data_IF_184879326207
#
_entry.id   IF_184879326207
#
_cell.length_a   1.000
_cell.length_b   1.000
_cell.length_c   1.000
_cell.angle_alpha   90.00
_cell.angle_beta   90.00
_cell.angle_gamma   90.00
#
_symmetry.space_group_name_H-M   'P 1'
#
loop_
_entity.id
_entity.type
_entity.pdbx_description
1 polymer ?
#
# COMPACT_ATOMS: atom_id res chain seq x y z
N UNK A 1 -32.45 28.29 43.76
CA UNK A 1 -31.14 28.11 43.59
C UNK A 1 -29.89 28.77 43.92
N UNK A 2 -28.65 28.77 44.81
CA UNK A 2 -28.16 29.58 45.47
C UNK A 2 -26.96 30.02 44.07
N UNK A 3 -26.93 31.15 43.32
CA UNK A 3 -26.21 30.92 42.02
C UNK A 3 -24.72 30.85 42.07
N UNK A 4 -24.27 31.77 43.83
CA UNK A 4 -23.19 31.20 44.00
C UNK A 4 -22.56 29.67 44.34
N UNK A 5 -23.50 28.45 44.84
CA UNK A 5 -23.10 26.99 44.61
C UNK A 5 -23.28 26.63 43.31
N UNK A 6 -24.09 26.80 42.42
CA UNK A 6 -24.32 26.77 40.81
C UNK A 6 -22.79 26.41 40.36
N UNK A 7 -22.67 28.14 40.54
CA UNK A 7 -21.45 28.35 40.10
C UNK A 7 -19.48 27.71 40.59
N UNK A 8 -19.97 27.73 41.60
CA UNK A 8 -18.80 26.59 42.34
C UNK A 8 -18.87 25.38 41.80
N UNK A 9 -19.63 24.19 41.97
CA UNK A 9 -20.27 23.30 41.32
C UNK A 9 -19.98 23.20 39.67
N UNK A 10 -20.05 24.22 38.99
CA UNK A 10 -19.39 23.73 37.64
C UNK A 10 -18.05 24.44 37.09
N UNK A 11 -17.70 25.09 38.48
CA UNK A 11 -16.39 24.93 38.26
C UNK A 11 -15.42 23.96 39.35
N UNK A 12 -16.00 23.06 39.64
CA UNK A 12 -15.70 21.68 40.56
C UNK A 12 -15.64 20.39 39.32
N UNK A 13 -16.89 20.37 38.45
CA UNK A 13 -16.81 19.34 37.66
C UNK A 13 -16.25 19.77 36.75
N UNK A 14 -15.79 21.30 36.32
CA UNK A 14 -14.79 21.63 34.75
C UNK A 14 -13.90 21.19 35.37
N UNK A 15 -13.52 21.47 36.36
CA UNK A 15 -11.92 21.02 36.87
C UNK A 15 -11.40 19.22 37.00
N UNK A 16 -12.77 18.74 37.82
CA UNK A 16 -12.52 17.29 37.07
C UNK A 16 -12.55 16.96 35.79
N UNK A 17 -13.00 17.92 35.40
CA UNK A 17 -13.20 17.40 33.32
C UNK A 17 -12.16 17.66 32.52
N UNK A 18 -10.63 18.63 33.19
CA UNK A 18 -9.78 18.54 32.90
C UNK A 18 -9.01 17.74 32.59
N UNK A 19 -7.86 17.81 31.50
CA UNK A 19 -7.22 16.36 31.21
C UNK A 19 -6.46 16.45 32.58
N UNK A 20 -6.94 15.09 33.13
CA UNK A 20 -5.77 14.45 33.85
C UNK A 20 -5.06 13.74 33.64
N UNK A 21 -3.73 13.61 34.17
CA UNK A 21 -2.84 12.55 33.56
C UNK A 21 -2.72 11.28 33.16
N UNK A 22 -4.04 10.58 33.26
CA UNK A 22 -4.84 9.50 32.61
C UNK A 22 -4.67 9.82 31.07
N UNK A 23 -4.83 10.76 30.89
CA UNK A 23 -5.07 10.95 29.27
C UNK A 23 -3.69 10.94 28.49
N UNK A 24 -2.83 11.34 28.82
CA UNK A 24 -1.41 11.65 28.42
C UNK A 24 -0.88 10.06 28.48
N UNK A 25 -1.34 9.14 29.08
CA UNK A 25 -1.38 7.25 28.68
C UNK A 25 -1.71 6.95 27.25
N UNK A 26 -3.41 7.54 27.41
CA UNK A 26 -4.08 7.15 26.34
C UNK A 26 -3.52 8.04 24.95
N UNK A 27 -3.15 8.91 24.90
CA UNK A 27 -2.42 9.73 24.09
C UNK A 27 -0.90 9.15 23.65
N UNK A 28 -0.18 7.86 24.63
CA UNK A 28 0.67 8.14 24.39
C UNK A 28 0.78 6.53 23.59
N UNK A 29 -1.02 5.46 23.84
CA UNK A 29 -0.82 4.36 23.45
C UNK A 29 -1.45 4.98 21.53
N UNK A 30 -2.19 5.55 21.85
CA UNK A 30 -2.84 6.06 20.39
C UNK A 30 -1.74 6.78 19.47
N UNK A 31 -0.31 7.47 19.74
CA UNK A 31 0.44 7.39 18.81
C UNK A 31 1.59 6.27 19.16
N UNK A 32 1.60 5.10 19.80
CA UNK A 32 2.09 3.97 19.72
C UNK A 32 2.10 2.99 18.65
N UNK A 33 3.26 2.58 17.90
CA UNK A 33 3.05 1.64 16.60
C UNK A 33 2.27 1.17 16.28
N UNK A 34 1.28 0.80 15.65
CA UNK A 34 0.05 -0.11 15.50
C UNK A 34 0.75 -1.66 15.58
N UNK A 35 -0.21 -2.41 16.33
CA UNK A 35 0.05 -3.69 16.33
C UNK A 35 -0.08 -4.63 15.48
N UNK A 36 -0.74 -4.38 14.47
CA UNK A 36 -1.39 -5.29 13.44
C UNK A 36 -0.87 -3.89 12.17
N UNK A 37 -0.60 -4.47 10.93
CA UNK A 37 -0.32 -3.79 9.61
C UNK A 37 -2.10 -3.04 9.42
N UNK A 38 -2.11 -1.89 8.43
CA UNK A 38 -3.38 -1.38 8.43
C UNK A 38 -4.22 -2.08 7.44
N UNK A 39 -3.54 -2.70 6.64
CA UNK A 39 -3.95 -3.73 5.47
C UNK A 39 -4.45 -4.82 5.92
N UNK A 40 -5.86 -5.22 5.36
CA UNK A 40 -6.79 -6.55 5.43
C UNK A 40 -6.25 -7.39 4.10
N UNK A 41 -5.83 -8.20 4.50
CA UNK A 41 -5.43 -9.75 3.68
C UNK A 41 -6.34 -10.70 3.31
N UNK A 42 -6.71 -11.09 2.35
CA UNK A 42 -7.70 -12.39 2.04
C UNK A 42 -6.54 -12.82 0.69
N UNK A 43 -7.18 -14.42 0.65
CA UNK A 43 -6.27 -14.96 -0.04
C UNK A 43 -7.61 -15.73 -1.19
N UNK A 44 -7.21 -16.11 -2.33
CA UNK A 44 -7.77 -16.57 -3.19
C UNK A 44 -7.35 -17.82 -4.13
N UNK A 45 -7.31 -18.73 -4.30
CA UNK A 45 -7.23 -19.75 -5.46
C UNK A 45 -7.32 -19.09 -6.57
N UNK A 46 -6.20 -19.37 -7.99
CA UNK A 46 -6.05 -18.75 -9.11
C UNK A 46 -5.94 -19.75 -10.15
N UNK A 47 -7.02 -19.71 -11.05
CA UNK A 47 -6.59 -20.80 -12.09
C UNK A 47 -6.24 -20.35 -13.33
N UNK A 48 -5.44 -20.52 -13.72
CA UNK A 48 -4.43 -20.03 -14.78
C UNK A 48 -5.27 -20.18 -16.41
N UNK A 49 -5.95 -20.95 -16.30
CA UNK A 49 -6.62 -21.27 -17.18
C UNK A 49 -7.91 -20.49 -17.36
N UNK A 50 -8.48 -20.00 -16.53
CA UNK A 50 -9.18 -19.17 -16.46
C UNK A 50 -8.91 -17.96 -17.14
N UNK A 51 -9.46 -16.67 -17.89
CA UNK A 51 -8.75 -15.74 -18.59
C UNK A 51 -9.48 -14.95 -17.76
N UNK A 52 -10.37 -14.77 -16.79
CA UNK A 52 -10.93 -13.67 -15.62
C UNK A 52 -9.26 -13.82 -14.11
N UNK A 53 -9.21 -15.06 -14.03
CA UNK A 53 -8.53 -15.14 -13.11
C UNK A 53 -6.98 -14.47 -13.63
N UNK A 54 -6.49 -15.20 -14.58
CA UNK A 54 -5.25 -14.96 -15.67
C UNK A 54 -5.25 -13.00 -15.13
N UNK A 55 -6.58 -12.66 -15.95
CA UNK A 55 -6.25 -10.91 -16.07
C UNK A 55 -6.25 -10.55 -14.35
N UNK A 56 -7.06 -10.95 -13.67
CA UNK A 56 -6.55 -10.17 -12.19
C UNK A 56 -5.24 -10.73 -11.71
N UNK A 57 -4.85 -11.77 -12.23
CA UNK A 57 -3.13 -12.45 -12.23
C UNK A 57 -2.73 -11.76 -12.08
N UNK A 58 -2.44 -11.38 -13.36
CA UNK A 58 -1.38 -10.50 -13.58
C UNK A 58 -1.72 -8.54 -13.91
N UNK A 59 -2.58 -8.35 -13.40
CA UNK A 59 -3.10 -7.52 -13.03
C UNK A 59 -2.19 -6.77 -11.50
N UNK A 60 -2.61 -7.81 -10.89
CA UNK A 60 -1.90 -8.06 -9.41
C UNK A 60 0.08 -8.49 -9.26
N UNK A 61 0.14 -8.51 -10.02
CA UNK A 61 1.97 -9.43 -9.88
C UNK A 61 2.40 -8.95 -11.25
N UNK A 62 1.71 -8.76 -12.10
CA UNK A 62 2.57 -8.90 -13.44
C UNK A 62 4.00 -7.94 -13.62
N UNK A 63 3.85 -6.41 -12.46
CA UNK A 63 4.71 -5.86 -12.72
C UNK A 63 6.10 -6.66 -12.05
N UNK A 64 6.03 -7.73 -11.34
CA UNK A 64 7.17 -8.23 -11.43
C UNK A 64 8.02 -9.14 -12.27
N UNK A 65 7.31 -9.03 -13.39
CA UNK A 65 8.06 -9.74 -14.44
C UNK A 65 8.27 -8.48 -15.71
N UNK A 66 7.32 -7.56 -15.90
CA UNK A 66 7.07 -6.65 -16.78
C UNK A 66 7.10 -5.26 -16.34
N UNK A 67 7.82 -4.41 -17.05
CA UNK A 67 8.00 -2.78 -17.13
C UNK A 67 6.90 -2.37 -17.73
N UNK A 68 6.17 -1.52 -17.41
CA UNK A 68 5.18 -0.70 -18.02
C UNK A 68 6.03 0.50 -18.53
N UNK A 69 5.84 0.81 -19.74
CA UNK A 69 6.26 1.75 -20.59
C UNK A 69 5.90 3.37 -19.97
N UNK A 70 5.08 3.41 -19.32
CA UNK A 70 4.66 5.18 -18.47
C UNK A 70 5.89 4.71 -17.52
N UNK A 71 6.60 3.77 -16.69
CA UNK A 71 7.24 3.59 -15.86
C UNK A 71 8.82 3.71 -16.19
N UNK A 72 8.80 3.58 -17.01
CA UNK A 72 10.25 3.83 -17.73
C UNK A 72 10.51 5.27 -17.71
N UNK A 73 9.65 6.32 -17.66
CA UNK A 73 10.36 7.72 -17.14
C UNK A 73 9.77 8.15 -16.01
N UNK A 74 9.67 7.04 -15.27
CA UNK A 74 9.52 7.53 -13.47
C UNK A 74 10.91 7.05 -13.34
N UNK A 75 11.34 6.09 -13.69
CA UNK A 75 12.48 5.85 -12.70
C UNK A 75 13.86 6.78 -12.74
N UNK A 76 13.84 8.07 -13.36
CA UNK A 76 14.91 8.79 -13.46
C UNK A 76 14.54 10.24 -12.63
N UNK A 77 13.37 10.25 -11.90
CA UNK A 77 13.14 11.73 -11.08
C UNK A 77 13.64 12.66 -11.19
N UNK A 78 12.64 13.63 -11.80
CA UNK A 78 12.71 15.26 -11.86
C UNK A 78 14.19 15.84 -12.97
N UNK A 79 14.76 15.06 -13.30
CA UNK A 79 15.98 15.13 -14.28
C UNK A 79 15.23 15.41 -15.80
N UNK A 80 14.76 16.94 -16.43
CA UNK A 80 14.53 16.77 -17.72
C UNK A 80 15.06 16.56 -18.72
N UNK A 81 15.81 15.43 -19.13
CA UNK A 81 16.35 14.78 -19.87
C UNK A 81 16.60 13.49 -20.19
N UNK A 82 15.85 12.70 -21.44
CA UNK A 82 16.17 11.66 -22.20
C UNK A 82 15.24 10.27 -21.33
N UNK A 83 13.98 10.38 -20.69
CA UNK A 83 13.57 9.09 -20.79
C UNK A 83 12.51 8.63 -21.50
N UNK A 84 12.17 10.13 -22.79
CA UNK A 84 11.11 9.88 -23.73
C UNK A 84 12.22 8.95 -24.63
N UNK A 85 13.53 8.76 -25.23
CA UNK A 85 14.28 7.86 -26.28
C UNK A 85 14.30 7.01 -26.01
N UNK A 86 14.50 5.92 -25.14
CA UNK A 86 14.56 4.50 -24.63
C UNK A 86 12.46 4.49 -24.69
N UNK A 87 12.25 4.65 -24.14
CA UNK A 87 10.87 4.83 -24.40
C UNK A 87 10.15 5.00 -26.30
N UNK A 88 10.27 6.13 -26.57
CA UNK A 88 10.04 5.90 -28.15
C UNK A 88 10.75 5.17 -29.06
N UNK A 89 12.03 4.36 -28.71
CA UNK A 89 12.06 3.16 -29.44
C UNK A 89 11.42 1.91 -28.70
N UNK A 90 11.30 1.57 -27.82
CA UNK A 90 10.47 0.74 -27.63
C UNK A 90 9.23 0.43 -27.74
N UNK A 91 8.59 1.83 -27.76
CA UNK A 91 6.99 2.18 -28.55
C UNK A 91 7.54 1.71 -30.14
N UNK A 92 8.33 1.94 -31.32
CA UNK A 92 8.22 1.95 -31.66
C UNK A 92 9.03 0.08 -32.46
N UNK A 93 9.82 -0.60 -31.78
CA UNK A 93 9.78 -1.81 -31.50
C UNK A 93 8.65 -2.64 -31.37
N UNK A 94 7.66 -1.93 -30.66
CA UNK A 94 6.41 -2.92 -30.45
C UNK A 94 5.73 -2.61 -31.78
N UNK A 95 5.22 -1.37 -31.93
CA UNK A 95 4.79 -1.24 -33.72
C UNK A 95 5.32 -1.72 -34.83
N UNK A 96 6.66 -1.69 -34.58
CA UNK A 96 7.14 -1.84 -36.00
C UNK A 96 8.27 -3.70 -35.87
N UNK A 97 7.69 -4.26 -35.04
CA UNK A 97 8.42 -5.73 -34.66
C UNK A 97 10.32 -5.37 -34.06
N UNK A 98 10.66 -4.20 -34.68
CA UNK A 98 12.02 -4.04 -34.25
C UNK A 98 12.25 -2.29 -34.51
N UNK A 99 13.27 -2.21 -33.50
CA UNK A 99 14.05 -0.59 -33.85
C UNK A 99 15.31 -0.29 -33.35
N UNK A 100 15.79 0.51 -34.16
CA UNK A 100 17.53 0.65 -33.73
C UNK A 100 17.71 1.91 -32.54
N UNK A 101 18.70 1.84 -31.41
CA UNK A 101 18.83 2.57 -30.64
C UNK A 101 20.17 3.26 -31.07
N UNK A 102 20.52 4.36 -31.65
CA UNK A 102 22.08 4.96 -31.59
C UNK A 102 22.59 5.57 -30.53
N UNK A 103 21.50 6.11 -29.85
CA UNK A 103 22.24 6.67 -28.19
C UNK A 103 22.71 5.53 -27.33
N UNK A 104 23.97 5.83 -27.05
CA UNK A 104 24.98 5.08 -25.50
C UNK A 104 23.74 5.02 -24.66
N UNK A 105 23.33 6.16 -24.19
CA UNK A 105 22.21 5.94 -22.66
C UNK A 105 21.36 4.94 -23.20
N UNK A 106 20.30 5.27 -24.27
CA UNK A 106 19.32 4.30 -24.61
C UNK A 106 19.65 2.82 -24.63
N UNK A 107 21.11 2.64 -25.20
CA UNK A 107 21.72 0.87 -24.86
C UNK A 107 21.87 0.76 -23.80
N UNK A 108 22.23 1.49 -22.90
CA UNK A 108 22.24 1.10 -21.54
C UNK A 108 21.30 0.68 -21.00
N UNK A 109 19.94 1.71 -21.16
CA UNK A 109 18.68 1.43 -20.59
C UNK A 109 17.80 0.05 -21.53
N UNK A 110 17.99 -0.14 -22.47
CA UNK A 110 17.77 -1.04 -23.19
C UNK A 110 18.45 -2.77 -22.52
N UNK A 111 19.46 -2.75 -22.11
CA UNK A 111 19.97 -3.51 -21.87
C UNK A 111 19.97 -3.81 -20.04
N UNK A 112 19.41 -2.63 -19.68
CA UNK A 112 19.39 -2.67 -18.27
C UNK A 112 17.48 -3.71 -18.08
N UNK A 113 16.89 -3.15 -18.52
CA UNK A 113 15.26 -3.40 -18.80
C UNK A 113 15.23 -4.93 -19.33
N UNK A 114 16.40 -5.13 -20.11
CA UNK A 114 16.19 -6.66 -20.91
C UNK A 114 17.00 -7.66 -19.29
N UNK A 115 18.06 -7.18 -18.71
CA UNK A 115 18.66 -7.97 -17.82
C UNK A 115 17.18 -8.16 -16.13
N UNK A 116 16.39 -7.45 -16.46
CA UNK A 116 15.51 -7.30 -15.43
C UNK A 116 14.38 -7.95 -15.71
N UNK A 117 13.87 -7.96 -16.47
CA UNK A 117 12.31 -7.92 -16.85
C UNK A 117 12.01 -8.55 -17.79
N UNK A 118 11.39 -9.96 -17.78
CA UNK A 118 10.60 -10.68 -19.07
C UNK A 118 10.26 -9.79 -20.06
N UNK A 119 8.92 -8.96 -19.91
CA UNK A 119 8.66 -8.49 -20.36
C UNK A 119 8.18 -7.18 -20.62
N UNK A 120 7.63 -6.17 -21.47
CA UNK A 120 7.48 -5.17 -21.32
C UNK A 120 5.99 -4.82 -21.94
N UNK A 121 5.40 -4.03 -21.27
CA UNK A 121 3.40 -3.93 -20.97
C UNK A 121 3.51 -2.32 -21.94
N UNK A 122 3.03 -2.53 -23.05
CA UNK A 122 2.28 -1.45 -23.65
C UNK A 122 1.03 -1.25 -23.38
N UNK A 123 0.66 0.08 -22.29
CA UNK A 123 -0.69 0.82 -21.23
C UNK A 123 -1.38 1.79 -22.68
N UNK A 124 -1.05 2.07 -23.59
CA UNK A 124 -1.49 2.84 -24.40
C UNK A 124 -3.04 2.49 -24.77
N UNK A 125 -3.68 3.53 -24.78
CA UNK A 125 -5.40 2.60 -25.41
C UNK A 125 -5.50 2.20 -26.63
N UNK A 126 -5.76 1.01 -26.91
CA UNK A 126 -5.99 0.80 -28.16
C UNK A 126 -4.99 -0.21 -28.28
N UNK A 127 -3.90 0.01 -27.97
CA UNK A 127 -2.42 -1.14 -27.94
C UNK A 127 -2.11 -1.98 -27.14
N UNK A 128 -2.74 -1.97 -25.74
CA UNK A 128 -2.62 -2.70 -24.59
C UNK A 128 -2.41 -4.09 -25.17
N UNK A 129 -1.08 -4.23 -24.34
CA UNK A 129 -0.29 -5.78 -24.84
C UNK A 129 0.59 -5.75 -23.90
N UNK A 130 1.18 -6.94 -24.18
CA UNK A 130 2.77 -7.45 -23.67
C UNK A 130 3.27 -8.08 -24.54
N UNK A 131 4.65 -7.59 -25.37
CA UNK A 131 5.94 -7.89 -25.39
C UNK A 131 7.25 -8.36 -25.06
N UNK A 132 7.98 -9.51 -25.25
CA UNK A 132 9.14 -9.60 -25.08
C UNK A 132 10.17 -8.92 -26.24
N UNK A 133 10.98 -8.67 -25.25
CA UNK A 133 11.95 -8.37 -25.46
C UNK A 133 13.06 -9.04 -25.93
N UNK A 134 14.02 -8.88 -27.08
CA UNK A 134 15.22 -9.53 -27.65
C UNK A 134 16.26 -8.43 -27.63
N UNK A 135 17.43 -7.74 -26.81
CA UNK A 135 18.15 -7.14 -27.15
C UNK A 135 19.55 -7.44 -27.70
N UNK A 136 19.72 -7.14 -28.88
CA UNK A 136 20.63 -7.22 -29.46
C UNK A 136 22.00 -5.97 -29.76
N UNK A 137 23.23 -6.37 -30.21
CA UNK A 137 24.69 -5.56 -30.61
C UNK A 137 24.72 -5.32 -29.46
N UNK A 138 24.89 -4.97 -28.12
CA UNK A 138 24.91 -4.42 -27.19
C UNK A 138 24.08 -2.95 -26.82
N UNK A 139 22.90 -3.70 -27.04
CA UNK A 139 21.50 -2.54 -27.33
C UNK A 139 21.31 -1.50 -28.39
N UNK A 140 22.28 -2.20 -29.29
CA UNK A 140 22.09 -1.10 -30.43
C UNK A 140 20.37 -1.30 -31.32
N UNK A 141 20.11 -2.74 -31.20
CA UNK A 141 18.89 -3.11 -31.86
C UNK A 141 17.99 -3.82 -30.73
N UNK A 142 16.72 -3.79 -30.87
CA UNK A 142 15.81 -3.87 -30.05
C UNK A 142 14.55 -4.83 -30.93
N UNK A 143 13.84 -5.71 -30.81
CA UNK A 143 12.74 -6.30 -31.34
C UNK A 143 12.24 -6.38 -30.01
N UNK A 144 10.58 -6.37 -30.42
CA UNK A 144 9.77 -6.54 -29.44
C UNK A 144 8.60 -7.57 -29.90
N UNK A 145 8.35 -8.79 -29.69
CA UNK A 145 7.41 -10.06 -30.10
C UNK A 145 6.49 -10.09 -29.36
N UNK A 146 4.77 -9.47 -29.54
CA UNK A 146 3.84 -9.96 -28.69
C UNK A 146 3.64 -11.14 -28.39
N UNK A 147 3.11 -11.39 -27.09
CA UNK A 147 3.28 -12.12 -26.21
C UNK A 147 1.60 -12.17 -26.01
N UNK A 148 0.88 -13.38 -25.78
CA UNK A 148 -0.44 -13.79 -24.93
C UNK A 148 -0.09 -13.13 -23.83
N UNK A 149 -1.29 -12.97 -22.94
CA UNK A 149 -1.50 -13.04 -21.22
C UNK A 149 -0.57 -14.18 -20.49
N UNK A 150 -0.91 -15.19 -21.25
CA UNK A 150 -0.92 -16.71 -21.19
C UNK A 150 0.40 -16.59 -20.06
N UNK A 151 1.43 -16.44 -21.49
CA UNK A 151 2.85 -16.53 -21.28
C UNK A 151 3.38 -15.69 -19.80
N UNK A 152 2.64 -14.71 -20.10
CA UNK A 152 2.81 -13.11 -18.83
C UNK A 152 2.54 -13.64 -17.37
N UNK A 153 1.59 -14.28 -17.56
CA UNK A 153 0.93 -14.92 -16.28
C UNK A 153 1.42 -16.05 -16.22
N UNK A 154 2.03 -17.17 -16.77
CA UNK A 154 2.83 -18.83 -16.43
C UNK A 154 3.78 -18.00 -15.56
N UNK A 155 4.66 -17.16 -16.26
CA UNK A 155 6.00 -16.32 -15.51
C UNK A 155 5.99 -15.48 -14.28
N UNK A 156 4.57 -14.69 -14.40
CA UNK A 156 4.35 -14.49 -12.91
C UNK A 156 4.37 -15.38 -12.48
N UNK A 157 3.78 -16.33 -11.91
CA UNK A 157 3.10 -17.53 -11.43
C UNK A 157 4.70 -18.09 -11.20
N UNK A 158 6.10 -18.75 -11.77
CA UNK A 158 6.80 -19.07 -12.09
C UNK A 158 7.67 -18.14 -11.03
N UNK A 159 7.21 -16.71 -10.52
CA UNK A 159 8.25 -16.19 -9.93
C UNK A 159 7.49 -16.55 -8.60
N UNK A 160 6.46 -16.98 -8.29
CA UNK A 160 5.60 -17.34 -7.13
C UNK A 160 6.70 -17.96 -6.01
N UNK A 161 6.90 -17.21 -4.50
CA UNK A 161 7.76 -18.17 -3.76
C UNK A 161 6.74 -19.40 -3.26
N UNK A 162 7.56 -20.79 -3.38
CA UNK A 162 6.66 -21.89 -2.97
C UNK A 162 6.37 -22.15 -1.34
N UNK A 163 5.07 -22.28 -0.59
CA UNK A 163 4.84 -22.70 0.43
C UNK A 163 6.23 -23.53 0.99
N UNK A 164 6.45 -24.47 0.67
CA UNK A 164 7.29 -25.88 1.14
C UNK A 164 9.06 -25.07 1.40
N UNK A 165 9.43 -23.90 0.84
CA UNK A 165 10.37 -22.95 1.09
C UNK A 165 10.48 -22.12 2.29
N UNK A 166 9.23 -21.85 2.65
CA UNK A 166 9.19 -20.86 3.79
C UNK A 166 9.23 -21.54 5.32
N UNK A 167 10.08 -20.81 6.03
CA UNK A 167 10.45 -21.05 7.58
C UNK A 167 8.76 -21.31 8.36
N UNK A 168 9.04 -22.16 9.13
CA UNK A 168 8.06 -22.64 10.23
C UNK A 168 7.11 -20.92 10.38
N UNK A 169 7.62 -20.36 10.39
CA UNK A 169 7.18 -19.11 11.30
C UNK A 169 6.91 -18.07 10.18
N UNK A 170 7.22 -18.04 8.85
CA UNK A 170 6.29 -17.61 7.47
C UNK A 170 5.26 -18.53 7.26
N UNK A 171 5.19 -19.96 7.59
CA UNK A 171 4.60 -20.22 7.05
C UNK A 171 2.76 -20.30 7.84
N UNK A 172 3.05 -19.70 9.22
CA UNK A 172 2.37 -19.71 10.14
C UNK A 172 1.42 -17.99 9.80
N UNK A 173 1.98 -17.00 9.23
CA UNK A 173 1.60 -15.99 8.72
C UNK A 173 0.78 -16.15 7.77
N UNK A 174 1.27 -17.08 6.79
CA UNK A 174 0.93 -17.26 5.08
C UNK A 174 -0.43 -18.52 5.42
N UNK A 175 -0.27 -19.07 6.65
CA UNK A 175 -1.74 -19.92 6.74
C UNK A 175 -2.80 -19.08 7.54
N UNK A 176 -2.35 -18.34 8.44
CA UNK A 176 -3.32 -17.27 8.87
C UNK A 176 -4.05 -16.80 7.43
N UNK A 177 -3.61 -16.38 6.79
CA UNK A 177 -3.92 -15.44 5.77
C UNK A 177 -4.89 -16.34 4.40
N UNK A 178 -4.21 -17.37 4.52
CA UNK A 178 -5.00 -18.66 4.01
C UNK A 178 -6.37 -18.95 4.51
N UNK A 179 -6.33 -19.07 5.71
CA UNK A 179 -7.56 -19.94 6.29
C UNK A 179 -8.31 -18.97 7.11
N UNK A 180 -8.32 -17.42 7.40
CA UNK A 180 -8.90 -16.38 7.38
C UNK A 180 -9.86 -15.59 6.24
N UNK A 181 -10.40 -15.73 6.21
CA UNK A 181 -11.45 -15.29 5.50
C UNK A 181 -10.24 -13.62 5.17
N UNK A 182 -10.36 -12.65 5.79
CA UNK A 182 -9.83 -11.22 6.35
C UNK A 182 -8.85 -11.66 7.19
N UNK A 183 -7.69 -11.21 7.07
CA UNK A 183 -6.76 -11.20 8.12
C UNK A 183 -5.79 -9.96 7.99
N UNK A 184 -5.32 -9.55 9.80
CA UNK A 184 -4.30 -8.86 9.27
C UNK A 184 -3.45 -9.35 10.42
N UNK A 185 -1.91 -9.18 9.71
CA UNK A 185 -1.09 -9.88 10.60
C UNK A 185 -0.32 -8.41 11.49
N UNK A 186 0.37 -8.76 12.38
CA UNK A 186 1.26 -7.99 12.83
C UNK A 186 2.28 -7.78 12.21
N UNK A 187 2.71 -6.27 12.64
CA UNK A 187 3.59 -5.49 12.12
C UNK A 187 5.09 -6.25 12.01
N UNK A 188 5.18 -6.78 12.81
CA UNK A 188 6.27 -7.98 12.96
C UNK A 188 6.59 -9.71 12.51
N UNK A 189 4.89 -9.54 12.31
CA UNK A 189 4.87 -11.31 11.88
C UNK A 189 6.00 -11.41 10.50
N UNK A 190 6.73 -12.12 10.67
CA UNK A 190 7.57 -13.02 9.40
C UNK A 190 6.77 -12.98 8.49
N UNK A 191 7.31 -12.30 7.19
CA UNK A 191 6.80 -12.28 5.72
C UNK A 191 5.49 -11.23 5.50
N UNK A 192 5.59 -10.40 6.52
CA UNK A 192 4.44 -9.56 6.00
C UNK A 192 5.09 -8.13 5.58
N UNK A 193 6.55 -8.21 5.07
CA UNK A 193 6.87 -7.17 4.43
C UNK A 193 6.88 -7.99 3.20
N UNK A 194 6.64 -9.26 2.62
CA UNK A 194 6.55 -9.35 1.35
C UNK A 194 5.56 -9.94 0.66
N UNK A 195 4.00 -8.98 1.77
CA UNK A 195 2.91 -9.29 1.54
C UNK A 195 2.47 -7.93 0.90
N UNK A 196 1.91 -7.68 -0.42
CA UNK A 196 1.00 -8.54 -0.89
C UNK A 196 1.44 -9.63 -1.76
N UNK A 197 1.39 -11.17 -1.94
CA UNK A 197 2.04 -11.53 -3.09
C UNK A 197 1.42 -12.72 -3.27
N UNK A 198 1.66 -13.45 -4.36
CA UNK A 198 1.28 -14.86 -5.19
C UNK A 198 2.28 -15.94 -4.16
N UNK A 199 1.71 -17.06 -4.05
CA UNK A 199 1.98 -18.19 -3.41
C UNK A 199 1.59 -19.27 -3.81
N UNK A 200 2.38 -20.34 -4.09
CA UNK A 200 2.34 -21.75 -4.42
C UNK A 200 2.55 -22.75 -3.28
N UNK A 201 1.05 -23.77 -3.09
CA UNK A 201 1.20 -24.12 -1.84
C UNK A 201 0.01 -25.82 -2.18
N UNK A 202 0.53 -27.14 -2.21
CA UNK A 202 -0.27 -27.92 -2.08
C UNK A 202 -0.43 -28.09 -3.96
N UNK A 203 0.54 -27.32 -4.54
CA UNK A 203 -0.28 -27.25 -6.36
C UNK A 203 -0.99 -26.16 -6.79
N UNK A 204 -1.53 -25.70 -5.94
CA UNK A 204 -2.38 -24.64 -6.02
C UNK A 204 -1.79 -23.18 -6.41
N UNK A 205 -1.65 -22.22 -7.14
CA UNK A 205 -1.81 -20.97 -6.45
C UNK A 205 -2.57 -20.22 -6.04
N UNK A 206 -2.33 -19.13 -5.11
CA UNK A 206 -2.93 -18.40 -4.37
C UNK A 206 -2.71 -16.82 -4.15
N UNK A 207 -3.46 -16.02 -4.77
CA UNK A 207 -3.55 -14.52 -5.37
C UNK A 207 -3.67 -13.94 -3.18
N UNK A 208 -2.77 -13.69 -2.40
CA UNK A 208 -2.93 -12.93 -1.26
C UNK A 208 -2.60 -11.47 -1.89
N UNK A 209 -3.99 -10.53 -1.66
CA UNK A 209 -4.43 -9.75 -2.15
C UNK A 209 -4.94 -8.69 -0.94
N UNK A 210 -5.09 -7.41 -1.03
CA UNK A 210 -5.78 -6.27 -0.48
C UNK A 210 -7.24 -6.35 -0.41
N UNK A 211 -7.69 -6.86 0.85
CA UNK A 211 -9.23 -6.21 0.71
C UNK A 211 -10.14 -5.10 1.27
N UNK A 212 -8.70 -4.59 2.67
CA UNK A 212 -9.33 -3.50 3.07
C UNK A 212 -8.19 -2.70 3.76
N UNK A 213 -8.63 -1.74 4.09
CA UNK A 213 -7.42 -0.96 4.85
C UNK A 213 -8.66 -0.25 6.08
N UNK A 214 -7.50 -0.67 7.22
CA UNK A 214 -7.86 0.01 8.83
C UNK A 214 -7.09 1.47 9.34
N UNK A 215 -7.78 2.07 9.52
CA UNK A 215 -7.01 3.63 9.59
C UNK A 215 -6.19 3.32 10.90
N UNK A 216 -5.04 3.63 10.79
CA UNK A 216 -4.44 3.44 11.51
C UNK A 216 -4.20 4.50 12.83
N UNK A 217 -5.22 3.83 14.37
CA UNK A 217 -5.29 4.17 15.18
C UNK A 217 -4.82 3.13 16.41
N UNK A 218 -3.65 3.73 16.88
CA UNK A 218 -3.66 2.94 18.60
C UNK A 218 -4.48 2.44 18.88
N UNK A 219 -5.08 1.19 19.60
CA UNK A 219 -6.13 1.08 20.63
C UNK A 219 -6.53 2.11 21.67
N UNK A 220 -5.72 3.33 21.91
CA UNK A 220 -5.91 4.57 22.76
C UNK A 220 -6.78 5.59 21.82
N UNK A 221 -6.53 5.68 20.88
CA UNK A 221 -7.31 6.64 20.20
C UNK A 221 -8.49 7.00 20.33
N UNK A 222 -9.77 6.05 20.33
CA UNK A 222 -11.28 6.19 20.49
C UNK A 222 -11.04 6.33 22.20
N UNK A 223 -10.12 6.13 23.23
CA UNK A 223 -10.30 6.55 24.69
C UNK A 223 -9.60 8.13 24.42
N UNK A 224 -8.31 8.35 23.84
CA UNK A 224 -8.22 10.23 23.30
C UNK A 224 -9.49 10.70 23.18
N UNK A 225 -10.19 10.47 21.92
CA UNK A 225 -11.40 11.79 21.18
C UNK A 225 -12.19 11.76 22.67
N UNK A 226 -12.34 10.48 23.33
CA UNK A 226 -13.42 10.92 24.23
C UNK A 226 -13.27 11.90 25.23
N UNK A 227 -11.71 11.60 25.36
CA UNK A 227 -11.16 12.27 26.66
C UNK A 227 -11.06 14.03 26.41
N UNK A 228 -10.62 14.14 24.76
CA UNK A 228 -10.72 15.06 24.71
C UNK A 228 -12.32 15.98 24.19
N UNK A 229 -13.51 15.17 24.49
CA UNK A 229 -14.23 15.81 24.46
C UNK A 229 -14.76 16.03 25.69
N UNK A 230 -14.42 15.27 26.93
CA UNK A 230 -14.57 15.59 27.94
C UNK A 230 -13.58 16.83 28.83
N UNK A 231 -12.67 17.00 28.42
CA UNK A 231 -11.98 18.64 28.75
C UNK A 231 -12.47 18.99 27.53
N UNK A 232 -12.94 19.54 26.69
CA UNK A 232 -13.77 20.79 25.81
C UNK A 232 -14.81 21.01 26.90
N UNK A 233 -15.81 20.18 27.18
CA UNK A 233 -16.78 20.19 28.05
C UNK A 233 -16.20 21.00 29.16
N UNK A 234 -15.03 20.22 30.23
CA UNK A 234 -14.63 21.24 31.47
C UNK A 234 -14.04 22.36 31.14
N UNK A 235 -13.70 23.14 29.96
CA UNK A 235 -13.32 24.36 29.15
C UNK A 235 -14.57 25.21 29.53
N UNK A 236 -15.52 24.19 29.27
CA UNK A 236 -17.04 25.09 28.94
C UNK A 236 -17.60 25.48 30.29
N UNK A 237 -17.43 24.63 31.19
CA UNK A 237 -18.37 24.43 32.31
C UNK A 237 -17.39 25.56 33.66
N UNK A 238 -15.66 25.65 33.12
CA UNK A 238 -14.95 26.72 34.04
C UNK A 238 -15.63 28.38 33.05
N UNK A 239 -15.05 28.30 31.98
CA UNK A 239 -16.03 29.77 31.48
C UNK A 239 -17.07 30.07 32.19
N UNK A 240 -18.34 29.31 32.12
CA UNK A 240 -19.91 29.84 32.25
C UNK A 240 -19.91 29.64 33.81
N UNK A 241 -18.99 29.00 35.21
CA UNK A 241 -18.70 29.27 36.24
C UNK A 241 -18.11 30.45 36.61
N UNK A 242 -16.91 30.61 35.49
CA UNK A 242 -16.09 31.89 36.19
C UNK A 242 -16.96 33.31 35.44
N UNK A 243 -17.67 33.16 34.56
CA UNK A 243 -18.40 34.25 34.31
C UNK A 243 -19.43 34.82 34.45
N UNK A 244 -20.46 33.46 35.54
CA UNK A 244 -20.96 33.75 36.72
C UNK A 244 -20.66 34.33 37.45
N UNK A 245 -19.90 33.54 38.10
CA UNK A 245 -19.22 34.51 39.61
C UNK A 245 -18.66 35.65 39.30
N UNK A 246 -17.93 36.00 38.30
CA UNK A 246 -17.52 37.53 38.24
C UNK A 246 -18.54 38.53 38.28
N UNK A 247 -19.26 38.10 37.18
CA UNK A 247 -20.94 38.84 37.03
C UNK A 247 -21.41 39.51 38.46
N UNK A 248 -22.03 37.87 39.23
CA UNK A 248 -22.55 38.10 40.56
C UNK A 248 -21.56 39.00 41.57
N UNK A 249 -19.83 39.06 41.36
CA UNK A 249 -19.33 39.97 42.05
C UNK A 249 -19.03 41.39 41.62
N UNK A 250 -19.49 41.46 40.03
CA UNK A 250 -19.02 42.60 39.80
C UNK A 250 -20.32 44.05 39.04
N UNK A 251 -21.11 43.24 38.99
CA UNK A 251 -22.52 43.59 38.04
C UNK A 251 -23.93 43.42 39.45
N UNK A 252 -23.85 42.80 40.73
CA UNK A 252 -24.59 41.79 41.38
C UNK A 252 -24.75 42.92 42.64
#
# INVERSE_FOLDING_TARGET
MDRRRVALLLLVVGMLCLPAPQYLGWAAEATSPPERTAQVYAAEPIDLANESDRTRFVDRYGHEVAVADYQLTTRYGDEYRAPDATRRTLETAMANGSATAPDERVRADLRAIDDEYAFVRDSDAGTEGYYRLTVEGDGSTVAADPVPLSVVADATAERAPRYETLSAAERRTVDAVLNEGEYRPRVNDPYVDRLPTAIRKDGTLYSIHVVGHVDDFGPGFAGFVVGLGVAALGVVLLLAGGGLYAYDRWLG
#
